data_IF_845661169667
#
_entry.id   IF_845661169667
#
_cell.length_a   1.000
_cell.length_b   1.000
_cell.length_c   1.000
_cell.angle_alpha   90.00
_cell.angle_beta   90.00
_cell.angle_gamma   90.00
#
_symmetry.space_group_name_H-M   'P 1'
#
loop_
_entity.id
_entity.type
_entity.pdbx_description
1 polymer ?
#
# COMPACT_ATOMS: atom_id res chain seq x y z
N UNK A 1 26.99 8.02 17.44
CA UNK A 1 25.45 8.41 17.70
C UNK A 1 24.76 9.67 17.69
N UNK A 2 23.77 10.05 17.44
CA UNK A 2 22.85 10.98 17.05
C UNK A 2 21.66 11.45 17.99
N UNK A 3 21.18 12.31 18.05
CA UNK A 3 20.19 13.29 18.81
C UNK A 3 19.36 13.79 17.84
N UNK A 4 18.15 13.31 17.99
CA UNK A 4 16.67 14.44 17.43
C UNK A 4 16.78 15.06 18.69
N UNK A 5 16.57 16.18 18.70
CA UNK A 5 16.09 17.62 19.71
C UNK A 5 15.50 18.18 19.97
N UNK A 6 14.50 18.48 20.44
CA UNK A 6 13.76 19.20 20.47
C UNK A 6 12.23 19.54 19.41
N UNK A 7 12.28 18.22 18.50
CA UNK A 7 11.30 17.80 17.84
C UNK A 7 9.80 17.32 18.42
N UNK A 8 8.91 17.74 17.99
CA UNK A 8 7.19 17.09 18.04
C UNK A 8 7.02 15.31 17.29
N UNK A 9 7.45 14.83 18.39
CA UNK A 9 7.88 12.69 17.95
C UNK A 9 6.45 12.36 18.01
N UNK A 10 5.85 11.84 16.96
CA UNK A 10 4.42 11.28 16.82
C UNK A 10 5.28 9.65 17.18
N UNK A 11 5.01 9.35 18.46
CA UNK A 11 5.77 8.73 19.80
C UNK A 11 4.43 6.89 19.67
N UNK A 12 5.05 5.90 19.38
CA UNK A 12 4.50 4.21 19.01
C UNK A 12 3.46 4.21 18.57
N UNK A 13 2.48 3.77 18.32
CA UNK A 13 1.58 2.33 17.49
C UNK A 13 0.33 3.57 16.76
N UNK A 14 0.15 4.53 18.26
CA UNK A 14 -1.08 5.39 18.53
C UNK A 14 -0.36 6.97 17.93
N UNK A 15 0.96 6.95 17.60
CA UNK A 15 1.01 8.31 16.84
C UNK A 15 0.90 9.58 17.89
N UNK A 16 1.10 9.16 19.49
CA UNK A 16 0.96 10.64 20.21
C UNK A 16 1.83 11.08 19.73
N UNK A 17 1.47 12.48 20.09
CA UNK A 17 2.72 13.64 20.13
C UNK A 17 2.93 13.82 21.30
N UNK A 18 4.21 13.97 21.38
CA UNK A 18 5.17 14.08 22.93
C UNK A 18 6.51 15.38 22.33
N UNK A 19 7.02 15.77 23.71
CA UNK A 19 8.04 16.58 23.28
C UNK A 19 8.95 15.90 23.88
N UNK A 20 9.83 14.61 23.57
CA UNK A 20 10.68 14.70 23.45
C UNK A 20 12.10 14.15 22.79
N UNK A 21 13.57 14.12 23.20
CA UNK A 21 14.64 13.78 22.04
C UNK A 21 14.60 12.25 21.94
N UNK A 22 15.20 11.96 20.97
CA UNK A 22 15.12 10.69 20.32
C UNK A 22 17.06 10.54 20.19
N UNK A 23 17.54 9.48 21.11
CA UNK A 23 19.23 9.22 20.66
C UNK A 23 19.06 7.64 19.89
N UNK A 24 20.09 7.82 18.93
CA UNK A 24 19.81 6.98 17.95
C UNK A 24 21.71 6.32 17.81
N UNK A 25 21.38 4.86 17.79
CA UNK A 25 23.17 4.45 17.91
C UNK A 25 23.56 4.11 16.63
N UNK A 26 24.94 3.95 16.49
CA UNK A 26 25.47 3.82 14.84
C UNK A 26 25.48 2.61 14.21
N UNK A 27 24.42 1.81 14.98
CA UNK A 27 23.77 1.10 13.76
C UNK A 27 22.06 1.39 13.55
N UNK A 28 21.79 2.69 13.44
CA UNK A 28 20.58 3.15 13.48
C UNK A 28 19.63 2.83 14.21
N UNK A 29 19.24 2.72 15.76
CA UNK A 29 18.64 2.17 16.44
C UNK A 29 17.99 2.96 17.39
N UNK A 30 16.88 3.32 17.51
CA UNK A 30 16.26 3.98 18.64
C UNK A 30 16.72 3.49 20.01
N UNK A 31 17.12 3.93 20.59
CA UNK A 31 17.72 3.61 22.00
C UNK A 31 17.52 3.98 23.49
N UNK A 32 17.17 5.07 23.28
CA UNK A 32 16.43 6.00 24.48
C UNK A 32 15.37 6.95 23.71
N UNK A 33 13.91 7.77 24.43
CA UNK A 33 13.19 8.39 24.00
C UNK A 33 12.93 9.17 25.54
N UNK A 34 13.41 10.22 25.66
CA UNK A 34 13.15 10.94 26.85
C UNK A 34 13.59 12.33 26.62
N UNK A 35 13.22 13.40 27.89
CA UNK A 35 13.02 14.50 27.70
C UNK A 35 15.21 15.34 27.89
N UNK A 36 15.37 14.19 28.68
CA UNK A 36 16.51 14.68 28.58
C UNK A 36 17.38 13.58 27.69
N UNK A 37 17.53 12.96 26.97
CA UNK A 37 18.05 12.12 26.35
C UNK A 37 19.03 12.79 25.35
N UNK A 38 20.41 12.72 25.41
CA UNK A 38 21.33 13.60 24.73
C UNK A 38 22.85 12.74 24.47
N UNK A 39 23.14 12.50 23.54
CA UNK A 39 24.29 11.88 23.03
C UNK A 39 24.67 11.62 21.46
N UNK A 40 25.96 12.07 22.00
CA UNK A 40 26.28 12.36 19.79
C UNK A 40 26.11 13.25 19.31
N UNK A 41 26.25 13.39 18.21
CA UNK A 41 25.76 14.64 17.15
C UNK A 41 24.60 15.31 17.37
N UNK A 42 23.94 16.13 17.77
CA UNK A 42 22.63 16.92 18.02
C UNK A 42 21.68 17.24 16.47
N UNK A 43 20.70 16.98 16.25
CA UNK A 43 20.33 17.40 15.11
C UNK A 43 19.15 18.36 15.58
N UNK A 44 18.72 19.41 15.61
CA UNK A 44 17.70 19.94 16.36
C UNK A 44 16.72 20.07 15.33
N UNK A 45 15.82 19.93 15.67
CA UNK A 45 14.24 19.58 15.22
C UNK A 45 13.28 20.79 15.84
N UNK A 46 13.82 21.83 16.49
CA UNK A 46 12.81 22.85 16.84
C UNK A 46 11.81 23.45 15.59
N UNK A 47 10.48 23.20 15.92
CA UNK A 47 9.75 23.50 14.93
C UNK A 47 9.07 22.06 13.94
N UNK A 48 9.60 21.42 13.94
CA UNK A 48 9.57 20.49 13.00
C UNK A 48 8.41 18.85 14.12
N UNK A 49 7.93 18.52 13.06
CA UNK A 49 7.13 16.87 13.61
C UNK A 49 8.54 16.35 13.07
N UNK A 50 8.81 15.06 14.07
CA UNK A 50 9.33 13.57 13.72
C UNK A 50 8.18 12.58 13.73
N UNK A 51 8.05 11.91 12.26
CA UNK A 51 6.90 11.53 11.74
C UNK A 51 7.66 10.01 11.25
N UNK A 52 6.64 8.75 11.85
CA UNK A 52 7.28 7.54 10.78
C UNK A 52 7.13 7.78 9.58
N UNK A 53 8.29 6.95 8.36
CA UNK A 53 8.35 6.48 7.38
C UNK A 53 7.02 5.90 6.57
N UNK A 54 6.33 6.57 5.66
CA UNK A 54 5.09 5.94 5.61
C UNK A 54 5.43 4.54 4.18
N UNK A 55 4.11 3.59 4.16
CA UNK A 55 4.30 2.46 3.77
C UNK A 55 3.00 2.81 2.84
N UNK A 56 3.44 2.52 1.30
CA UNK A 56 2.55 2.52 0.50
C UNK A 56 2.15 0.92 0.04
N UNK A 57 0.94 0.75 0.67
CA UNK A 57 0.62 -0.45 0.76
C UNK A 57 -0.10 -1.22 -0.65
N UNK A 58 -0.07 -0.64 -1.76
CA UNK A 58 -0.88 -1.12 -2.83
C UNK A 58 -0.05 -0.13 -4.53
N UNK A 59 0.94 -0.54 -4.86
CA UNK A 59 0.80 0.00 -6.32
C UNK A 59 0.95 -1.19 -7.40
N UNK A 60 1.48 -0.86 -8.69
CA UNK A 60 1.40 -0.96 -10.28
C UNK A 60 2.51 -0.36 -10.43
N UNK A 61 3.95 -0.24 -9.91
CA UNK A 61 4.96 0.08 -10.51
C UNK A 61 5.51 0.22 -11.80
N UNK A 62 5.08 -1.03 -12.45
CA UNK A 62 5.42 -1.36 -13.51
C UNK A 62 4.69 -0.12 -14.72
N UNK A 63 3.20 0.15 -14.44
CA UNK A 63 2.90 1.16 -15.54
C UNK A 63 3.26 2.59 -15.43
N UNK A 64 4.61 2.71 -14.53
CA UNK A 64 5.23 3.92 -14.65
C UNK A 64 5.55 4.66 -15.85
N UNK A 65 5.77 3.79 -17.12
CA UNK A 65 6.25 3.96 -18.29
C UNK A 65 4.90 4.69 -19.00
N UNK A 66 4.11 4.50 -18.90
CA UNK A 66 3.17 5.46 -19.61
C UNK A 66 1.90 6.54 -18.68
N UNK A 67 2.83 7.11 -18.08
CA UNK A 67 2.04 8.30 -16.99
C UNK A 67 1.09 9.17 -17.68
N UNK A 68 0.33 9.35 -17.05
CA UNK A 68 -0.89 9.83 -17.48
C UNK A 68 -1.70 9.75 -18.76
N UNK A 69 -1.14 8.81 -19.58
CA UNK A 69 -2.11 7.99 -20.46
C UNK A 69 -3.27 7.33 -20.28
N UNK A 70 -4.33 7.52 -20.79
CA UNK A 70 -5.70 6.60 -20.44
C UNK A 70 -6.72 7.54 -19.80
N UNK A 71 -6.07 9.07 -20.06
CA UNK A 71 -7.52 9.75 -19.47
C UNK A 71 -8.51 10.12 -20.38
N UNK A 72 -9.81 9.69 -19.45
CA UNK A 72 -10.80 9.81 -19.88
C UNK A 72 -11.38 8.35 -20.76
N UNK A 73 -10.76 7.06 -20.56
CA UNK A 73 -10.51 6.00 -20.50
C UNK A 73 -11.91 4.96 -19.41
N UNK A 74 -12.41 3.83 -19.90
CA UNK A 74 -12.76 3.33 -18.52
C UNK A 74 -11.96 2.64 -18.32
N UNK A 75 -12.32 1.93 -16.60
CA UNK A 75 -11.22 0.84 -16.40
C UNK A 75 -10.97 -0.21 -16.90
N UNK A 76 -11.48 -0.95 -17.91
CA UNK A 76 -11.57 -2.07 -18.66
C UNK A 76 -10.79 -1.66 -19.40
N UNK A 77 -10.27 -0.30 -20.28
CA UNK A 77 -10.03 -0.28 -21.09
C UNK A 77 -8.37 0.62 -20.82
N UNK A 78 -8.14 0.90 -19.72
CA UNK A 78 -6.85 0.88 -18.93
C UNK A 78 -6.01 -0.24 -18.47
N UNK A 79 -6.55 -0.50 -17.45
CA UNK A 79 -6.12 -1.92 -16.88
C UNK A 79 -6.76 -3.54 -17.21
N UNK A 80 -7.55 -3.48 -17.94
CA UNK A 80 -7.56 -4.96 -18.63
C UNK A 80 -7.08 -5.63 -19.21
N UNK A 81 -6.40 -7.33 -18.66
CA UNK A 81 -5.91 -7.76 -19.41
C UNK A 81 -6.63 -8.45 -20.69
N UNK A 82 -6.12 -8.50 -22.16
CA UNK A 82 -4.41 -8.44 -22.19
C UNK A 82 -4.55 -6.95 -22.85
N UNK A 83 -5.95 -6.66 -23.05
CA UNK A 83 -5.96 -5.33 -24.19
C UNK A 83 -6.10 -4.39 -23.80
N UNK A 84 -6.00 -3.30 -22.56
CA UNK A 84 -6.02 -2.46 -21.82
C UNK A 84 -4.49 -1.41 -21.99
N UNK A 85 -4.45 -0.62 -22.27
CA UNK A 85 -3.23 0.52 -22.85
C UNK A 85 -2.10 0.08 -21.93
N UNK A 86 -2.47 -0.68 -20.48
CA UNK A 86 -0.96 -0.58 -19.27
C UNK A 86 -0.73 -1.62 -19.90
N UNK A 87 -1.46 -3.01 -20.36
CA UNK A 87 -0.60 -4.34 -20.86
C UNK A 87 -0.01 -4.24 -22.36
N UNK A 88 -0.41 -3.45 -23.19
CA UNK A 88 0.18 -3.24 -24.17
C UNK A 88 1.62 -2.48 -24.32
N UNK A 89 1.86 -1.51 -23.25
CA UNK A 89 2.15 -0.41 -23.14
C UNK A 89 3.63 -1.36 -22.64
N UNK A 90 3.28 -2.14 -21.43
CA UNK A 90 4.41 -3.44 -20.53
C UNK A 90 4.37 -4.15 -22.04
N UNK A 91 4.26 -4.85 -22.70
CA UNK A 91 4.77 -5.97 -23.58
C UNK A 91 5.16 -5.22 -24.74
N UNK A 92 5.07 -4.18 -25.03
CA UNK A 92 6.14 -3.21 -26.12
C UNK A 92 7.44 -2.51 -25.57
N UNK A 93 6.82 -2.68 -23.90
CA UNK A 93 8.76 -1.79 -23.48
C UNK A 93 9.51 -2.63 -23.34
N UNK A 94 11.14 -2.46 -23.38
CA UNK A 94 12.04 -2.66 -23.45
C UNK A 94 12.50 -3.16 -21.84
N UNK A 95 13.49 -4.22 -21.59
CA UNK A 95 13.76 -4.67 -20.05
C UNK A 95 14.15 -2.96 -19.07
N UNK A 96 15.26 -2.50 -19.86
CA UNK A 96 16.02 -1.47 -19.60
C UNK A 96 14.86 -0.50 -19.48
N UNK A 97 13.62 0.33 -20.44
CA UNK A 97 12.83 1.19 -20.37
C UNK A 97 12.31 1.25 -18.75
N UNK A 98 11.45 -0.39 -18.87
CA UNK A 98 10.55 -0.67 -17.38
C UNK A 98 11.95 -0.53 -16.20
N UNK A 99 12.85 -0.76 -16.34
CA UNK A 99 13.66 -0.46 -14.93
C UNK A 99 13.97 1.03 -14.60
N UNK A 100 14.29 1.63 -15.78
CA UNK A 100 14.43 3.25 -15.40
C UNK A 100 13.20 3.79 -15.15
N UNK A 101 11.88 3.20 -15.92
CA UNK A 101 10.27 4.22 -15.02
C UNK A 101 10.12 3.64 -13.64
N UNK A 102 10.33 2.35 -13.29
CA UNK A 102 10.30 1.88 -12.32
C UNK A 102 11.24 2.60 -11.21
N UNK A 103 12.46 2.80 -11.34
CA UNK A 103 13.89 3.34 -10.51
C UNK A 103 12.98 5.00 -10.11
N UNK A 104 13.15 5.82 -11.21
CA UNK A 104 12.43 7.21 -11.19
C UNK A 104 11.37 6.96 -10.01
N UNK A 105 10.21 6.05 -10.21
CA UNK A 105 9.00 6.13 -9.19
C UNK A 105 9.94 5.86 -8.05
N UNK A 106 10.30 4.98 -7.49
CA UNK A 106 11.24 4.60 -6.57
C UNK A 106 11.81 5.82 -5.81
N UNK A 107 12.70 6.67 -6.41
CA UNK A 107 13.27 7.39 -6.32
C UNK A 107 12.31 8.61 -5.45
N UNK A 108 11.02 8.96 -6.58
CA UNK A 108 9.78 9.44 -6.19
C UNK A 108 9.26 9.56 -4.62
N UNK A 109 8.89 7.81 -4.63
CA UNK A 109 8.49 7.84 -3.29
C UNK A 109 9.61 8.18 -1.75
N UNK A 110 10.98 7.35 -2.23
CA UNK A 110 11.42 7.76 -1.24
C UNK A 110 11.60 9.31 -0.81
N UNK A 111 12.16 9.78 -1.97
CA UNK A 111 11.82 11.62 -1.76
C UNK A 111 10.81 12.14 -0.63
N UNK A 112 9.77 11.69 -0.93
CA UNK A 112 8.32 11.59 -0.30
C UNK A 112 8.01 10.84 0.85
N UNK A 113 9.38 10.26 1.35
CA UNK A 113 9.32 9.56 3.06
C UNK A 113 8.63 8.27 2.57
N UNK A 114 8.85 7.78 1.69
CA UNK A 114 8.27 6.29 1.69
C UNK A 114 9.03 5.30 1.96
N UNK A 115 8.98 4.38 2.69
CA UNK A 115 9.99 3.33 3.06
C UNK A 115 10.01 2.13 2.63
N UNK A 116 8.56 1.26 2.23
CA UNK A 116 8.33 0.32 1.52
C UNK A 116 6.91 0.54 1.04
N UNK A 117 6.87 -0.31 0.05
CA UNK A 117 5.79 -0.43 -1.18
C UNK A 117 5.34 -1.74 -1.27
N UNK A 118 4.18 -2.05 -1.60
CA UNK A 118 4.02 -3.01 -2.19
C UNK A 118 3.22 -3.26 -3.57
N UNK A 119 3.92 -4.04 -4.24
CA UNK A 119 3.81 -4.00 -5.70
C UNK A 119 3.34 -4.61 -6.44
N UNK A 120 2.07 -4.69 -7.35
CA UNK A 120 1.59 -5.89 -7.73
C UNK A 120 2.18 -6.05 -9.15
N UNK A 121 3.25 -7.36 -9.43
CA UNK A 121 4.03 -7.17 -10.63
C UNK A 121 3.66 -8.21 -11.72
N UNK A 122 3.28 -7.43 -12.70
CA UNK A 122 2.96 -8.11 -13.96
C UNK A 122 4.40 -8.77 -14.31
N UNK A 123 3.87 -9.83 -15.61
CA UNK A 123 5.24 -10.44 -16.34
C UNK A 123 5.85 -11.69 -15.80
N UNK A 124 5.15 -12.10 -14.55
CA UNK A 124 5.63 -13.62 -14.07
C UNK A 124 6.83 -13.28 -13.24
N UNK A 125 7.93 -14.17 -13.22
CA UNK A 125 9.19 -14.36 -12.74
C UNK A 125 10.22 -13.47 -13.34
N UNK A 126 10.12 -13.09 -14.56
CA UNK A 126 10.71 -12.17 -15.18
C UNK A 126 10.67 -10.57 -14.83
N UNK A 127 9.53 -10.27 -14.22
CA UNK A 127 8.47 -9.03 -13.64
C UNK A 127 9.16 -8.82 -12.59
N UNK A 128 9.03 -9.77 -11.74
CA UNK A 128 9.93 -10.17 -10.31
C UNK A 128 11.17 -9.64 -10.67
N UNK A 129 11.72 -10.16 -11.24
CA UNK A 129 13.34 -9.81 -11.37
C UNK A 129 13.61 -8.45 -12.17
N UNK A 130 12.97 -7.88 -12.72
CA UNK A 130 13.00 -6.70 -13.25
C UNK A 130 12.83 -5.24 -11.92
N UNK A 131 11.20 -5.98 -11.41
CA UNK A 131 11.68 -4.73 -10.43
C UNK A 131 12.92 -5.41 -9.22
N UNK A 132 13.20 -6.20 -8.97
CA UNK A 132 14.19 -6.54 -7.73
C UNK A 132 15.61 -5.61 -8.83
N UNK A 133 15.77 -5.80 -9.63
CA UNK A 133 16.78 -5.05 -10.25
C UNK A 133 17.20 -3.68 -10.58
N UNK A 134 15.90 -3.07 -10.66
CA UNK A 134 15.43 -1.94 -10.83
C UNK A 134 15.71 -1.59 -9.38
N UNK A 135 15.44 -1.54 -8.11
CA UNK A 135 15.50 -1.60 -6.63
C UNK A 135 17.22 -1.41 -6.46
N UNK A 136 17.89 -1.86 -6.72
CA UNK A 136 18.99 -1.97 -6.22
C UNK A 136 19.89 -0.29 -5.79
N UNK A 137 20.47 -0.17 -4.83
CA UNK A 137 20.87 1.01 -4.58
C UNK A 137 19.99 1.99 -4.40
N UNK A 138 18.46 1.85 -3.96
CA UNK A 138 17.56 3.25 -4.05
C UNK A 138 17.19 2.33 -2.34
N UNK A 139 17.36 3.31 -1.48
CA UNK A 139 16.97 3.13 -0.18
C UNK A 139 15.32 2.92 0.09
N UNK A 140 14.78 2.12 -0.47
CA UNK A 140 13.28 1.65 -0.79
C UNK A 140 13.08 0.06 -0.64
N UNK A 141 12.26 -0.66 -0.40
CA UNK A 141 12.16 -1.55 -0.32
C UNK A 141 10.54 -2.30 -0.75
N UNK A 142 10.50 -2.41 -2.05
CA UNK A 142 9.62 -3.23 -2.41
C UNK A 142 9.21 -4.59 -1.57
N UNK A 143 7.57 -4.68 -1.34
CA UNK A 143 7.15 -6.36 -1.48
C UNK A 143 6.35 -6.71 -2.81
N UNK A 144 7.35 -7.46 -3.09
CA UNK A 144 6.65 -8.23 -4.33
C UNK A 144 5.42 -9.32 -4.54
N UNK A 145 4.74 -8.51 -5.09
CA UNK A 145 3.28 -9.82 -5.39
C UNK A 145 3.56 -10.19 -6.88
N UNK A 146 3.61 -11.36 -7.24
CA UNK A 146 3.90 -11.83 -8.09
C UNK A 146 2.69 -12.31 -9.14
N UNK A 147 2.29 -11.97 -10.53
CA UNK A 147 1.48 -12.30 -11.23
C UNK A 147 2.10 -13.08 -11.92
N UNK A 148 1.20 -14.09 -12.79
CA UNK A 148 1.38 -14.89 -13.78
C UNK A 148 0.29 -15.01 -14.80
N UNK A 149 0.18 -15.39 -16.25
CA UNK A 149 -1.06 -15.17 -17.03
C UNK A 149 -1.57 -16.44 -17.40
N UNK A 150 -0.76 -17.71 -16.61
CA UNK A 150 -1.65 -18.99 -16.14
C UNK A 150 -2.78 -18.95 -15.21
N UNK A 151 -2.52 -17.74 -14.63
CA UNK A 151 -3.71 -17.71 -13.18
C UNK A 151 -5.12 -17.22 -13.93
N UNK A 152 -4.93 -16.69 -15.23
CA UNK A 152 -6.36 -15.90 -15.87
C UNK A 152 -6.96 -17.10 -16.84
N UNK A 153 -8.20 -16.69 -16.93
CA UNK A 153 -9.02 -17.46 -17.92
C UNK A 153 -10.29 -18.30 -17.86
N UNK A 154 -11.11 -18.28 -18.08
CA UNK A 154 -12.11 -19.57 -18.00
C UNK A 154 -11.88 -21.30 -18.03
N UNK A 155 -11.04 -21.98 -18.25
CA UNK A 155 -10.21 -23.03 -18.25
C UNK A 155 -8.96 -23.14 -17.83
N UNK A 156 -8.02 -22.83 -16.95
CA UNK A 156 -7.26 -22.95 -15.85
C UNK A 156 -6.59 -23.91 -16.28
N UNK A 157 -5.59 -24.23 -16.66
CA UNK A 157 -4.44 -25.14 -16.39
C UNK A 157 -4.11 -25.52 -14.94
N UNK A 158 -4.51 -25.78 -14.15
CA UNK A 158 -4.27 -25.92 -12.70
C UNK A 158 -2.62 -27.14 -12.59
N UNK A 159 -2.57 -27.41 -13.55
CA UNK A 159 -0.95 -28.07 -13.23
C UNK A 159 -0.06 -26.80 -13.93
N UNK A 160 -0.26 -25.82 -14.74
CA UNK A 160 0.56 -24.96 -14.71
C UNK A 160 0.71 -24.01 -13.83
N UNK A 161 -0.67 -23.66 -13.28
CA UNK A 161 -0.78 -22.43 -12.68
C UNK A 161 -0.03 -23.14 -10.90
N UNK A 162 -0.02 -24.23 -10.42
CA UNK A 162 0.95 -24.93 -9.57
C UNK A 162 2.40 -24.93 -9.77
N UNK A 163 2.70 -24.71 -10.80
CA UNK A 163 4.26 -24.59 -11.28
C UNK A 163 4.51 -22.96 -11.14
N UNK A 164 3.98 -22.10 -11.92
CA UNK A 164 3.78 -20.96 -11.48
C UNK A 164 3.93 -20.20 -10.52
N UNK A 165 2.90 -20.71 -9.34
CA UNK A 165 2.70 -20.60 -7.99
C UNK A 165 4.21 -20.89 -7.36
N UNK A 166 4.60 -22.30 -7.68
CA UNK A 166 6.37 -22.74 -6.97
C UNK A 166 7.28 -21.41 -7.44
N UNK A 167 6.84 -21.56 -8.79
CA UNK A 167 8.39 -20.66 -9.35
C UNK A 167 8.47 -19.23 -8.90
N UNK A 168 6.91 -18.32 -8.95
CA UNK A 168 7.20 -17.06 -8.51
C UNK A 168 6.88 -17.03 -6.56
N UNK A 169 6.88 -18.14 -5.69
CA UNK A 169 7.12 -17.71 -4.08
C UNK A 169 8.54 -18.39 -3.85
N UNK A 170 9.32 -18.67 -4.99
CA UNK A 170 10.43 -18.75 -4.62
C UNK A 170 11.69 -17.12 -4.29
N UNK A 171 10.65 -16.28 -5.29
CA UNK A 171 11.31 -15.10 -5.80
C UNK A 171 10.61 -14.14 -5.39
N UNK A 172 9.48 -14.38 -5.10
CA UNK A 172 8.50 -13.07 -5.00
C UNK A 172 7.78 -13.11 -3.14
N UNK A 173 7.59 -12.08 -2.17
CA UNK A 173 6.88 -11.77 -1.21
C UNK A 173 5.43 -12.67 -1.30
N UNK A 174 4.72 -12.91 -2.13
CA UNK A 174 3.19 -13.68 -2.45
C UNK A 174 2.82 -13.57 -3.32
N UNK A 175 1.37 -13.31 -3.96
CA UNK A 175 0.90 -13.65 -4.93
C UNK A 175 -0.41 -12.14 -4.81
N UNK A 176 -0.23 -11.64 -5.67
CA UNK A 176 -1.21 -10.23 -6.41
C UNK A 176 -1.99 -10.57 -7.30
N UNK A 177 -3.27 -10.91 -7.11
CA UNK A 177 -4.56 -11.06 -8.02
C UNK A 177 -5.26 -9.81 -8.80
N UNK A 178 -5.47 -9.94 -9.94
CA UNK A 178 -6.94 -8.90 -10.60
C UNK A 178 -8.18 -9.68 -9.74
N UNK A 179 -9.33 -9.12 -10.09
CA UNK A 179 -10.15 -9.65 -9.39
C UNK A 179 -11.27 -10.58 -9.95
N UNK A 180 -11.72 -11.27 -8.84
CA UNK A 180 -12.78 -12.76 -9.62
C UNK A 180 -13.65 -12.24 -10.83
N UNK A 181 -13.47 -10.94 -11.66
CA UNK A 181 -14.12 -11.41 -12.70
C UNK A 181 -12.97 -12.26 -13.79
N UNK A 182 -11.58 -12.40 -13.49
CA UNK A 182 -10.50 -12.68 -14.52
C UNK A 182 -10.29 -14.03 -14.04
N UNK A 183 -10.44 -14.27 -13.01
CA UNK A 183 -9.96 -15.37 -11.99
C UNK A 183 -10.42 -16.61 -11.72
N UNK A 184 -10.63 -17.49 -11.77
CA UNK A 184 -11.11 -19.25 -11.37
C UNK A 184 -11.07 -18.75 -9.95
N UNK A 185 -12.18 -19.62 -9.29
CA UNK A 185 -12.33 -19.82 -7.51
C UNK A 185 -11.25 -21.15 -7.33
N UNK A 186 -11.27 -21.98 -8.01
CA UNK A 186 -10.18 -22.62 -7.51
C UNK A 186 -8.80 -22.50 -7.77
N UNK A 187 -8.72 -21.48 -8.82
CA UNK A 187 -7.14 -21.05 -8.68
C UNK A 187 -7.01 -20.27 -7.39
N UNK A 188 -8.02 -19.53 -7.18
CA UNK A 188 -7.75 -18.55 -6.22
C UNK A 188 -7.85 -19.07 -4.87
N UNK A 189 -8.21 -20.47 -4.74
CA UNK A 189 -7.99 -21.06 -3.42
C UNK A 189 -6.85 -22.02 -2.85
N UNK A 190 -6.17 -22.57 -4.43
CA UNK A 190 -4.37 -23.27 -4.42
C UNK A 190 -3.89 -21.93 -4.15
N UNK A 191 -3.77 -20.66 -4.67
CA UNK A 191 -3.09 -19.78 -4.50
C UNK A 191 -3.38 -19.07 -2.83
N UNK A 192 -3.98 -18.76 -2.18
CA UNK A 192 -4.49 -18.66 -0.38
C UNK A 192 -3.41 -20.17 -0.05
N UNK A 193 -4.14 -21.67 -0.30
CA UNK A 193 -3.21 -22.53 0.29
C UNK A 193 -1.80 -22.42 0.32
N UNK A 194 -0.94 -22.01 -1.00
CA UNK A 194 0.21 -22.02 -0.97
C UNK A 194 0.61 -20.79 -0.55
N UNK A 195 0.61 -20.23 -0.19
CA UNK A 195 0.87 -18.55 0.15
C UNK A 195 0.75 -18.67 1.65
N UNK A 196 -0.05 -19.39 2.08
CA UNK A 196 -0.55 -19.80 3.70
C UNK A 196 0.65 -20.51 4.12
N UNK A 197 1.15 -21.70 3.43
CA UNK A 197 1.93 -22.94 3.38
C UNK A 197 3.48 -22.27 3.60
N UNK A 198 3.40 -21.04 2.86
CA UNK A 198 4.92 -20.43 2.35
C UNK A 198 4.96 -19.29 3.59
N UNK A 199 4.18 -19.22 4.28
CA UNK A 199 4.27 -17.71 5.34
C UNK A 199 4.65 -16.35 3.78
N UNK A 200 3.57 -16.72 3.20
CA UNK A 200 3.57 -15.54 2.02
C UNK A 200 2.22 -15.01 2.17
N UNK A 201 2.17 -13.66 1.83
CA UNK A 201 1.04 -12.88 1.35
C UNK A 201 0.18 -13.84 0.17
N UNK A 202 -0.69 -13.63 0.20
CA UNK A 202 -1.76 -13.83 -0.90
C UNK A 202 -3.01 -12.52 -0.38
N UNK A 203 -3.06 -11.70 -1.89
CA UNK A 203 -3.85 -10.61 -2.90
C UNK A 203 -5.04 -10.58 -3.66
N UNK A 204 -5.59 -9.86 -3.61
CA UNK A 204 -6.98 -9.65 -4.73
C UNK A 204 -7.82 -8.41 -4.78
N UNK A 205 -7.90 -7.59 -5.53
CA UNK A 205 -8.77 -7.24 -6.01
C UNK A 205 -10.27 -7.07 -6.08
N UNK A 206 -10.93 -6.72 -5.03
CA UNK A 206 -12.28 -6.80 -4.90
C UNK A 206 -13.38 -5.93 -4.60
N UNK A 207 -14.68 -6.05 -5.25
CA UNK A 207 -15.72 -4.73 -5.21
C UNK A 207 -14.48 -3.12 -5.80
N UNK A 208 -13.95 -3.12 -6.67
CA UNK A 208 -13.16 -2.09 -7.17
C UNK A 208 -14.55 -1.24 -7.83
N UNK A 209 -15.24 -2.27 -8.96
CA UNK A 209 -16.50 -1.55 -9.80
C UNK A 209 -18.06 -2.73 -9.50
N UNK A 210 -18.33 -1.72 -9.40
CA UNK A 210 -20.11 -2.50 -9.33
C UNK A 210 -20.33 -3.63 -10.30
N UNK A 211 -20.07 -3.64 -11.64
CA UNK A 211 -20.05 -4.28 -12.68
C UNK A 211 -19.75 -5.87 -12.18
N UNK A 212 -18.60 -5.51 -11.63
CA UNK A 212 -18.08 -7.06 -11.32
C UNK A 212 -18.39 -7.28 -9.94
N UNK A 213 -19.39 -6.86 -9.25
CA UNK A 213 -19.88 -7.57 -8.02
C UNK A 213 -21.24 -7.73 -8.10
N UNK A 214 -21.95 -7.11 -9.75
CA UNK A 214 -22.93 -8.24 -9.73
C UNK A 214 -22.92 -9.37 -10.86
N UNK A 215 -21.93 -9.08 -11.83
CA UNK A 215 -21.40 -10.71 -12.59
C UNK A 215 -20.89 -11.82 -10.99
N UNK A 216 -20.26 -11.27 -10.16
CA UNK A 216 -20.17 -12.48 -9.32
C UNK A 216 -21.15 -12.69 -8.28
N UNK A 217 -21.99 -11.90 -7.76
CA UNK A 217 -23.68 -12.23 -7.61
C UNK A 217 -24.49 -12.90 -8.72
N UNK A 218 -24.49 -12.90 -9.65
CA UNK A 218 -25.29 -13.81 -10.51
C UNK A 218 -24.63 -15.11 -11.13
N UNK A 219 -23.32 -15.26 -11.28
CA UNK A 219 -22.90 -16.53 -11.34
C UNK A 219 -22.52 -17.24 -10.30
N UNK A 220 -22.31 -16.26 -9.10
CA UNK A 220 -21.94 -17.78 -8.00
C UNK A 220 -23.04 -16.97 -6.85
N UNK A 221 -23.78 -16.41 -6.93
CA UNK A 221 -24.54 -15.98 -5.38
C UNK A 221 -23.12 -15.38 -4.25
N UNK A 222 -22.70 -14.88 -4.60
CA UNK A 222 -21.82 -14.20 -3.45
C UNK A 222 -20.85 -12.83 -4.31
N UNK A 223 -20.65 -12.18 -3.33
CA UNK A 223 -19.95 -10.53 -3.88
C UNK A 223 -18.33 -11.39 -4.08
N UNK A 224 -17.55 -10.28 -4.45
CA UNK A 224 -16.24 -10.52 -4.90
C UNK A 224 -15.53 -10.75 -3.11
N UNK A 225 -15.55 -10.05 -2.61
CA UNK A 225 -14.87 -9.75 -0.77
C UNK A 225 -15.72 -11.03 -0.15
N UNK A 226 -16.67 -11.56 -0.23
CA UNK A 226 -17.25 -12.27 0.24
C UNK A 226 -16.27 -13.98 -0.42
N UNK A 227 -16.29 -14.09 -1.45
CA UNK A 227 -15.48 -15.18 -2.49
C UNK A 227 -14.05 -15.12 -1.53
N UNK A 228 -13.66 -13.76 -1.40
CA UNK A 228 -11.94 -13.59 -1.00
C UNK A 228 -11.97 -13.73 0.37
N UNK A 229 -12.70 -14.03 1.08
CA UNK A 229 -12.40 -13.99 2.47
C UNK A 229 -12.31 -15.63 2.86
N UNK A 230 -13.82 -16.32 1.88
CA UNK A 230 -14.03 -17.57 1.65
C UNK A 230 -12.78 -18.66 1.27
N UNK A 231 -11.65 -18.00 0.55
CA UNK A 231 -10.77 -18.84 -0.28
C UNK A 231 -9.70 -18.44 0.65
N UNK A 232 -9.79 -17.13 1.45
CA UNK A 232 -8.62 -17.25 2.35
C UNK A 232 -7.46 -16.27 2.04
N UNK A 233 -8.18 -15.23 1.20
CA UNK A 233 -7.05 -13.93 0.89
C UNK A 233 -6.60 -13.52 2.34
N UNK A 234 -5.27 -13.06 2.97
CA UNK A 234 -5.20 -12.22 3.54
C UNK A 234 -5.02 -10.59 3.62
N UNK A 235 -5.24 -10.02 2.51
CA UNK A 235 -5.09 -8.99 1.77
C UNK A 235 -6.05 -8.66 0.53
N UNK A 236 -7.01 -8.13 0.87
CA UNK A 236 -8.26 -7.45 -0.35
C UNK A 236 -8.04 -5.80 -0.41
N UNK A 237 -7.74 -5.46 -1.42
CA UNK A 237 -7.74 -4.19 -1.79
C UNK A 237 -9.10 -3.62 -2.72
N UNK A 238 -9.27 -2.30 -2.28
CA UNK A 238 -10.23 -1.35 -2.54
C UNK A 238 -11.50 -1.36 -1.88
N UNK A 239 -11.88 -2.38 -1.99
CA UNK A 239 -13.89 -2.47 -1.25
C UNK A 239 -14.45 -1.07 -1.81
N UNK A 240 -14.68 -0.63 -2.73
CA UNK A 240 -15.35 0.61 -3.46
C UNK A 240 -16.60 0.37 -3.32
N UNK A 241 -17.12 -0.69 -3.79
CA UNK A 241 -18.68 -0.84 -4.04
C UNK A 241 -19.25 -2.01 -3.54
N UNK A 242 -18.73 -2.33 -1.81
CA UNK A 242 -19.34 -3.16 -1.16
C UNK A 242 -21.32 -3.72 -0.92
N UNK A 243 -21.34 -4.74 -0.67
CA UNK A 243 -22.75 -5.17 -0.64
C UNK A 243 -22.75 -5.79 0.16
N UNK A 244 -24.50 -5.71 0.10
CA UNK A 244 -24.75 -6.78 1.69
C UNK A 244 -23.57 -6.87 2.94
N UNK A 245 -23.39 -7.56 3.35
CA UNK A 245 -22.59 -7.93 4.61
C UNK A 245 -20.97 -7.52 4.36
N UNK A 246 -20.32 -7.21 3.61
CA UNK A 246 -18.77 -7.64 3.11
C UNK A 246 -18.42 -6.52 4.33
N UNK A 247 -18.95 -5.73 4.23
CA UNK A 247 -17.63 -4.47 5.55
C UNK A 247 -18.12 -5.28 7.03
N UNK A 248 -18.78 -6.19 7.62
CA UNK A 248 -18.94 -6.73 8.39
C UNK A 248 -18.22 -8.05 8.83
N UNK A 249 -18.11 -8.53 7.03
CA UNK A 249 -17.39 -9.86 6.58
C UNK A 249 -16.24 -9.64 7.06
N UNK A 250 -15.55 -8.53 6.19
CA UNK A 250 -14.39 -8.04 6.45
C UNK A 250 -13.88 -7.66 7.91
N UNK A 251 -14.29 -7.42 8.53
CA UNK A 251 -14.64 -7.26 10.25
C UNK A 251 -13.86 -8.71 10.87
N UNK A 252 -14.53 -9.89 10.40
CA UNK A 252 -14.51 -11.14 11.17
C UNK A 252 -14.03 -12.02 10.64
N UNK A 253 -13.51 -11.46 9.01
CA UNK A 253 -12.12 -12.31 8.49
C UNK A 253 -10.66 -11.98 9.17
N UNK A 254 -9.65 -12.69 8.79
CA UNK A 254 -8.59 -12.01 8.36
C UNK A 254 -7.57 -11.77 8.01
N UNK A 255 -8.43 -11.34 7.25
CA UNK A 255 -8.19 -10.55 5.92
C UNK A 255 -7.81 -8.72 6.44
N UNK A 256 -7.07 -8.08 5.57
CA UNK A 256 -6.50 -6.61 5.74
C UNK A 256 -7.38 -6.24 4.24
N UNK A 257 -7.35 -5.02 4.64
CA UNK A 257 -7.74 -4.07 3.48
C UNK A 257 -7.01 -3.02 3.18
N UNK A 258 -6.86 -2.39 2.13
CA UNK A 258 -6.22 -1.38 1.27
C UNK A 258 -6.65 -0.89 0.53
N UNK A 259 -7.07 0.69 0.87
CA UNK A 259 -7.91 1.91 0.14
C UNK A 259 -7.07 2.20 -0.88
N UNK A 260 -7.55 2.79 -2.27
CA UNK A 260 -6.61 3.62 -3.00
C UNK A 260 -8.04 4.76 -3.70
N UNK A 261 -7.82 6.04 -2.69
CA UNK A 261 -8.92 6.54 -3.02
C UNK A 261 -8.93 7.50 -3.99
N UNK A 262 -7.69 8.08 -4.67
CA UNK A 262 -7.47 8.89 -5.73
C UNK A 262 -7.26 8.22 -6.92
N UNK A 263 -7.05 6.93 -6.97
CA UNK A 263 -7.11 6.19 -7.95
C UNK A 263 -8.73 5.99 -8.50
N UNK A 264 -9.33 5.50 -7.42
CA UNK A 264 -10.71 4.81 -7.27
C UNK A 264 -11.64 6.33 -8.15
N UNK A 265 -11.11 7.41 -7.48
CA UNK A 265 -11.86 8.82 -8.43
C UNK A 265 -11.02 8.97 -9.08
N UNK A 266 -9.97 8.96 -9.81
CA UNK A 266 -9.68 9.45 -10.87
C UNK A 266 -9.86 7.61 -12.20
N UNK A 267 -10.45 6.80 -11.81
CA UNK A 267 -10.82 5.64 -12.74
C UNK A 267 -12.54 5.71 -12.72
N UNK A 268 -13.52 6.72 -11.88
CA UNK A 268 -15.00 6.69 -11.89
C UNK A 268 -15.30 5.91 -11.07
N UNK A 269 -14.82 4.32 -10.20
CA UNK A 269 -15.59 3.77 -9.46
C UNK A 269 -16.04 3.76 -8.44
N UNK A 270 -15.97 4.66 -8.46
CA UNK A 270 -16.37 5.56 -6.65
C UNK A 270 -15.89 5.13 -6.00
N UNK A 271 -16.19 5.36 -4.31
CA UNK A 271 -15.84 5.59 -3.11
C UNK A 271 -15.95 5.09 -1.71
N UNK A 272 -15.19 4.20 -1.17
CA UNK A 272 -15.49 3.28 0.19
C UNK A 272 -16.14 3.75 0.88
N UNK A 273 -16.94 3.25 1.04
CA UNK A 273 -17.81 3.56 2.93
C UNK A 273 -16.79 3.61 3.83
N UNK A 274 -15.87 4.47 3.73
CA UNK A 274 -14.34 4.23 5.11
C UNK A 274 -15.40 4.70 6.34
N UNK A 275 -15.92 5.78 6.74
CA UNK A 275 -16.35 5.68 8.03
C UNK A 275 -17.59 3.98 8.75
N UNK A 276 -17.58 4.00 7.31
CA UNK A 276 -18.24 2.56 8.21
C UNK A 276 -17.50 1.52 8.46
N UNK A 277 -16.35 1.56 7.42
CA UNK A 277 -15.42 0.45 7.94
C UNK A 277 -14.58 0.88 8.85
N UNK A 278 -14.43 2.13 9.79
CA UNK A 278 -13.95 2.35 10.56
C UNK A 278 -14.53 1.67 12.04
N UNK A 279 -16.22 1.82 11.61
CA UNK A 279 -16.67 1.70 12.70
C UNK A 279 -16.96 -0.11 12.77
N UNK A 280 -16.61 -0.35 12.42
CA UNK A 280 -16.71 -2.04 12.59
C UNK A 280 -14.93 -2.46 13.47
N UNK A 281 -13.96 -1.23 14.07
CA UNK A 281 -12.80 -1.29 13.94
C UNK A 281 -11.76 -2.11 13.40
N UNK A 282 -12.43 -2.12 12.12
CA UNK A 282 -10.98 -2.73 10.84
C UNK A 282 -10.01 -1.20 10.54
N UNK A 283 -8.60 -1.60 10.69
CA UNK A 283 -7.86 -1.18 10.27
C UNK A 283 -6.73 -0.76 8.96
N UNK A 284 -7.66 -0.27 8.27
CA UNK A 284 -7.32 0.06 6.81
C UNK A 284 -5.69 0.72 6.37
N UNK A 285 -5.33 -0.07 5.27
CA UNK A 285 -3.91 0.37 4.80
C UNK A 285 -4.01 1.43 3.31
N UNK A 286 -3.30 2.06 3.27
CA UNK A 286 -3.59 3.07 1.85
C UNK A 286 -2.80 3.15 0.87
N UNK A 287 -2.79 2.86 -0.35
CA UNK A 287 -2.39 2.57 -1.79
C UNK A 287 -2.32 3.80 -2.44
N UNK A 288 -1.16 3.77 -3.34
CA UNK A 288 -1.54 4.86 -4.62
C UNK A 288 -1.97 4.46 -5.88
N UNK A 289 -2.07 3.04 -5.85
CA UNK A 289 -2.06 1.95 -6.61
C UNK A 289 -1.28 2.36 -8.37
N UNK A 290 -2.22 2.39 -9.37
CA UNK A 290 -1.33 2.56 -10.75
C UNK A 290 -0.93 3.97 -10.74
N UNK A 291 0.83 3.79 -11.05
CA UNK A 291 1.35 5.11 -10.72
C UNK A 291 1.31 5.86 -12.13
N UNK A 292 0.90 5.15 -13.27
CA UNK A 292 0.34 5.86 -14.46
C UNK A 292 -0.46 6.63 -14.70
N UNK A 293 -1.78 6.46 -13.44
CA UNK A 293 -2.50 7.52 -12.90
C UNK A 293 -2.27 8.55 -12.01
N UNK A 294 -1.74 8.13 -11.57
CA UNK A 294 -1.44 9.23 -10.39
C UNK A 294 0.46 9.29 -9.08
N UNK A 295 1.23 9.93 -9.12
CA UNK A 295 2.51 10.00 -8.58
C UNK A 295 2.26 9.55 -7.21
N UNK A 296 2.77 8.75 -6.71
CA UNK A 296 2.95 7.85 -5.73
C UNK A 296 3.20 8.71 -4.51
N UNK A 297 2.36 9.47 -3.90
CA UNK A 297 2.34 10.51 -3.10
C UNK A 297 1.18 10.46 -1.87
N UNK A 298 2.14 9.73 -1.12
CA UNK A 298 1.08 9.23 -0.26
C UNK A 298 0.25 11.00 1.30
N UNK A 299 1.26 11.87 1.27
CA UNK A 299 0.31 12.89 1.87
C UNK A 299 -1.04 13.35 1.12
N UNK A 300 -0.81 13.44 -0.67
CA UNK A 300 -1.70 13.87 -1.37
C UNK A 300 -2.94 12.58 -1.15
N UNK A 301 -2.73 11.53 -1.19
CA UNK A 301 -3.11 10.13 -1.07
C UNK A 301 -3.95 10.66 0.70
N UNK A 302 -3.79 10.98 1.55
CA UNK A 302 -4.04 11.12 2.44
C UNK A 302 -5.48 11.95 2.99
N UNK A 303 -4.48 13.13 1.95
CA UNK A 303 -5.42 14.95 1.81
C UNK A 303 -6.62 14.17 1.38
N UNK A 304 -6.49 13.63 -0.10
CA UNK A 304 -7.86 13.43 -0.56
C UNK A 304 -8.92 12.73 0.02
N UNK A 305 -8.48 11.42 0.74
CA UNK A 305 -9.48 10.95 1.80
C UNK A 305 -9.59 11.59 2.67
N UNK A 306 -9.08 12.04 3.58
CA UNK A 306 -9.48 13.06 4.85
C UNK A 306 -10.66 13.60 4.11
N UNK A 307 -10.41 14.49 2.95
CA UNK A 307 -11.80 15.73 2.23
C UNK A 307 -12.78 15.04 1.77
N UNK A 308 -12.48 14.08 1.05
CA UNK A 308 -13.95 13.55 0.15
C UNK A 308 -14.72 12.14 1.03
N UNK A 309 -13.59 11.73 2.16
CA UNK A 309 -14.46 10.93 3.44
C UNK A 309 -15.84 11.29 4.02
N UNK A 310 -14.63 12.82 4.36
CA UNK A 310 -15.76 13.33 5.45
C UNK A 310 -16.77 14.48 4.15
N UNK A 311 -16.39 14.39 2.98
CA UNK A 311 -17.71 15.18 2.46
C UNK A 311 -18.66 14.53 1.91
N UNK A 312 -18.29 13.07 1.95
CA UNK A 312 -19.13 11.75 1.01
C UNK A 312 -20.28 11.74 2.24
N UNK A 313 -19.58 11.08 3.88
CA UNK A 313 -20.13 10.38 4.65
C UNK A 313 -20.52 11.68 5.32
N UNK A 314 -20.28 13.38 5.40
CA UNK A 314 -20.82 13.94 6.59
C UNK A 314 -20.74 13.55 8.21
N UNK A 315 -19.63 12.73 8.07
CA UNK A 315 -19.40 12.57 9.68
C UNK A 315 -17.75 12.53 9.56
N UNK A 316 -17.43 13.13 10.84
CA UNK A 316 -15.78 13.71 11.21
C UNK A 316 -15.27 12.02 11.13
N UNK A 317 -13.91 11.95 10.10
CA UNK A 317 -12.97 11.04 10.47
C UNK A 317 -11.60 12.08 10.98
N UNK A 318 -10.89 11.27 12.25
CA UNK A 318 -9.86 11.57 12.80
C UNK A 318 -8.43 12.07 12.02
N UNK A 319 -8.12 13.04 11.46
CA UNK A 319 -6.88 13.06 11.18
C UNK A 319 -5.66 11.98 11.50
N UNK A 320 -5.83 11.35 12.57
CA UNK A 320 -4.52 10.82 13.29
C UNK A 320 -5.03 9.50 12.62
N UNK A 321 -6.22 9.19 12.57
CA UNK A 321 -6.76 7.45 11.90
C UNK A 321 -6.53 7.47 10.03
N UNK A 322 -6.52 8.39 9.62
CA UNK A 322 -5.75 8.66 8.38
C UNK A 322 -4.58 8.43 8.33
N UNK A 323 -3.48 9.29 9.02
CA UNK A 323 -2.34 9.07 9.31
C UNK A 323 -1.75 7.76 9.69
N UNK A 324 -2.27 7.09 10.62
CA UNK A 324 -2.15 5.66 10.63
C UNK A 324 -2.33 4.99 9.16
N UNK A 325 -2.67 5.07 8.40
CA UNK A 325 -3.05 4.68 7.52
C UNK A 325 -2.34 4.01 6.29
N UNK A 326 -1.10 5.37 6.63
CA UNK A 326 -0.25 5.19 5.82
C UNK A 326 1.08 4.61 6.89
N UNK A 327 1.05 4.75 8.12
CA UNK A 327 2.18 4.33 8.78
C UNK A 327 1.82 2.85 9.75
N UNK A 328 1.43 3.25 10.78
CA UNK A 328 1.36 2.31 12.04
C UNK A 328 0.21 1.04 11.80
N UNK A 329 -1.02 1.27 10.94
CA UNK A 329 -1.83 0.30 11.15
C UNK A 329 -1.21 -0.99 10.51
N UNK A 330 -0.22 -0.94 9.75
CA UNK A 330 0.72 -2.18 9.12
C UNK A 330 1.14 -3.12 10.48
N UNK A 331 1.43 -2.39 11.56
CA UNK A 331 2.09 -2.95 12.82
C UNK A 331 0.63 -4.07 13.55
N UNK A 332 -0.67 -3.49 13.10
CA UNK A 332 -1.66 -4.47 13.30
C UNK A 332 -2.05 -5.63 12.36
N UNK A 333 -1.00 -5.46 11.26
CA UNK A 333 -1.78 -6.86 10.36
C UNK A 333 -1.02 -7.53 10.07
N UNK A 334 -1.63 -9.17 10.99
CA UNK A 334 -0.48 -9.99 10.98
C UNK A 334 0.27 -10.43 9.58
N UNK A 335 -0.23 -10.19 8.31
CA UNK A 335 -0.03 -11.15 6.92
C UNK A 335 0.95 -9.81 6.77
N UNK A 336 1.42 -8.60 6.65
CA UNK A 336 2.44 -7.90 6.57
C UNK A 336 3.34 -7.34 7.90
N UNK A 337 2.70 -7.21 9.12
CA UNK A 337 3.66 -7.46 9.99
C UNK A 337 4.92 -7.80 10.31
N UNK A 338 5.00 -9.33 9.68
CA UNK A 338 6.17 -9.95 9.91
C UNK A 338 7.28 -9.53 8.44
N UNK A 339 7.16 -8.88 7.29
CA UNK A 339 7.51 -8.32 6.41
C UNK A 339 7.92 -7.02 6.26
N UNK A 340 7.70 -6.20 7.10
CA UNK A 340 7.75 -4.34 6.92
C UNK A 340 8.66 -4.57 8.70
N UNK A 341 9.60 -3.85 8.73
CA UNK A 341 10.21 -3.26 10.09
C UNK A 341 9.08 -2.68 11.02
N UNK A 342 8.77 -3.19 12.05
CA UNK A 342 7.91 -2.35 12.80
C UNK A 342 7.93 -0.72 12.45
N UNK A 343 7.12 0.09 11.59
CA UNK A 343 6.93 1.49 11.44
C UNK A 343 6.34 2.55 12.34
N UNK A 344 6.71 2.47 13.42
CA UNK A 344 6.55 3.35 14.89
C UNK A 344 7.93 3.89 14.86
N UNK A 345 7.98 4.68 15.89
CA UNK A 345 9.06 5.49 16.63
C UNK A 345 8.86 4.90 18.31
N UNK A 346 10.16 4.29 18.79
CA UNK A 346 9.83 3.60 19.69
C UNK A 346 11.34 2.79 20.42
N UNK A 347 11.82 3.01 21.18
CA UNK A 347 12.61 2.30 21.64
C UNK A 347 12.90 0.95 21.48
N UNK A 348 14.05 0.44 20.75
CA UNK A 348 14.07 -0.94 20.10
C UNK A 348 13.70 -0.81 18.91
N UNK A 349 13.21 0.06 17.81
CA UNK A 349 13.13 0.08 16.77
C UNK A 349 14.37 1.02 15.77
N UNK A 350 13.89 0.45 14.40
CA UNK A 350 15.11 1.13 14.41
C UNK A 350 14.44 2.30 13.54
N UNK A 351 15.31 3.85 13.21
CA UNK A 351 15.64 5.06 13.15
C UNK A 351 14.66 4.85 11.52
N UNK A 352 13.50 4.60 11.33
CA UNK A 352 12.92 4.69 10.21
C UNK A 352 11.57 5.63 10.41
N UNK A 353 12.34 7.19 10.34
CA UNK A 353 11.28 8.25 10.66
C UNK A 353 11.73 9.38 9.49
N UNK A 354 11.09 10.51 9.20
CA UNK A 354 11.04 11.80 8.62
C UNK A 354 11.33 13.02 9.88
N UNK A 355 11.51 13.72 9.34
CA UNK A 355 12.03 15.95 10.04
C UNK A 355 11.14 16.17 8.98
N UNK A 356 9.99 16.85 9.61
CA UNK A 356 9.01 17.65 8.44
C UNK A 356 8.79 19.14 9.10
N UNK A 357 8.69 20.43 8.57
CA UNK A 357 8.03 21.58 9.08
C UNK A 357 6.95 21.18 9.20
N UNK A 358 6.64 21.58 10.79
CA UNK A 358 5.10 21.89 11.43
C UNK A 358 4.80 23.18 10.95
N UNK A 359 3.60 23.18 10.44
CA UNK A 359 2.87 24.26 9.75
C UNK A 359 1.68 24.53 9.82
N UNK A 360 1.15 23.75 11.03
CA UNK A 360 0.46 24.00 12.17
C UNK A 360 0.05 23.45 13.27
N UNK A 361 -0.70 24.35 14.77
CA UNK A 361 -0.70 23.62 15.31
C UNK A 361 -1.37 22.45 15.87
N UNK A 362 -2.00 21.66 14.80
CA UNK A 362 -2.75 20.45 15.07
C UNK A 362 -1.33 19.51 14.04
N UNK A 363 -0.51 18.64 14.54
CA UNK A 363 0.70 18.21 13.57
C UNK A 363 0.33 17.15 12.82
N UNK A 364 -1.49 16.19 12.95
CA UNK A 364 -1.67 15.52 12.25
C UNK A 364 -2.36 16.46 10.39
N UNK A 365 -2.55 17.48 10.81
CA UNK A 365 -3.31 18.69 9.42
C UNK A 365 -2.22 19.20 9.17
N UNK A 366 -1.61 19.23 10.21
CA UNK A 366 0.15 19.73 9.31
C UNK A 366 0.46 19.28 8.41
N UNK A 367 0.79 17.85 8.33
CA UNK A 367 1.16 16.51 7.46
C UNK A 367 0.19 15.87 6.33
N UNK A 368 -1.13 16.05 6.93
CA UNK A 368 -2.00 16.06 5.71
C UNK A 368 -2.22 16.70 4.72
N UNK A 369 -2.42 18.24 5.12
CA UNK A 369 -3.29 19.07 4.26
C UNK A 369 -1.91 20.05 4.24
N UNK A 370 -0.50 20.06 4.70
CA UNK A 370 0.12 21.22 4.31
C UNK A 370 1.52 20.67 4.32
N UNK A 371 2.03 19.47 3.90
CA UNK A 371 3.50 18.90 3.54
C UNK A 371 3.42 19.55 2.27
N UNK A 372 4.43 19.83 1.78
CA UNK A 372 4.76 19.68 0.41
C UNK A 372 6.33 18.98 0.47
N UNK A 373 6.92 18.41 -0.80
CA UNK A 373 7.96 17.86 -0.97
C UNK A 373 9.59 18.42 -0.14
N UNK A 374 9.54 19.95 -0.49
CA UNK A 374 9.96 20.36 0.38
C UNK A 374 10.30 21.03 1.82
N UNK A 375 8.96 20.25 2.73
CA UNK A 375 8.82 20.58 3.57
C UNK A 375 9.55 19.32 4.87
N UNK A 376 10.34 18.33 3.59
CA UNK A 376 10.83 17.22 3.85
C UNK A 376 12.19 17.36 4.39
N UNK A 377 12.92 17.63 5.61
CA UNK A 377 13.95 18.20 5.90
C UNK A 377 15.45 17.16 6.04
N UNK A 378 14.63 15.94 6.36
CA UNK A 378 15.96 14.71 6.56
C UNK A 378 14.81 13.32 6.29
N UNK A 379 15.33 12.25 5.84
CA UNK A 379 14.83 11.06 5.90
C UNK A 379 15.97 10.39 6.72
N UNK A 380 15.90 9.19 7.63
CA UNK A 380 16.40 8.36 8.24
C UNK A 380 16.06 6.98 7.79
#
# INVERSE_FOLDING_TARGET
MKTIANGLILKGIDLSPVKENIVIDDEGKIIEISKDAEDGEVIDASDKIVCPRFINAHTHIGDSIIKDEGDGLSLDEVVKPPHGIKHLALESASDDELIEAMRESMWDMHNLGISHFIDYREGGLEGVKLLKEASKNIPITPIILGRDSSFYGEDPNYHQVKVAIRKLLKHADGIGLSGFGEIDTTVAEIICEKCESAGKISSIHVAENENNQYVSLEKTNKTEPQRAFEAGFNQVVHMTNPKNDDINLLSKSNSSLTICPRSNGALSVGIIPLFEVLKTGVNPLIGSDNIMINRPNLFREMEFTLKIMKGFSKNYIAPVEVLKMATTNVCVDSSLSSKINKSYIGEGQNAEFMIINQKSNNPYLSLINRTEENDILKIF
#
